data_IF_549163272239
#
_entry.id   IF_549163272239
#
_cell.length_a   1.000
_cell.length_b   1.000
_cell.length_c   1.000
_cell.angle_alpha   90.00
_cell.angle_beta   90.00
_cell.angle_gamma   90.00
#
_symmetry.space_group_name_H-M   'P 1'
#
loop_
_entity.id
_entity.type
_entity.pdbx_description
1 polymer ?
#
# COMPACT_ATOMS: atom_id res chain seq x y z
N UNK A 1 -32.91 -11.98 -9.40
CA UNK A 1 -32.03 -12.57 -8.64
C UNK A 1 -30.71 -12.42 -8.91
N UNK A 2 -29.50 -11.01 -8.60
CA UNK A 2 -27.92 -11.11 -9.24
C UNK A 2 -27.85 -12.11 -8.60
N UNK A 3 -26.28 -13.02 -9.50
CA UNK A 3 -25.77 -14.04 -9.65
C UNK A 3 -24.38 -13.49 -8.16
N UNK A 4 -25.01 -14.71 -7.06
CA UNK A 4 -23.66 -13.95 -5.76
C UNK A 4 -22.67 -14.34 -6.53
N UNK A 5 -21.68 -12.92 -6.64
CA UNK A 5 -20.11 -13.68 -7.18
C UNK A 5 -19.61 -13.83 -6.19
N UNK A 6 -19.40 -15.19 -6.10
CA UNK A 6 -19.11 -16.20 -5.11
C UNK A 6 -16.84 -15.46 -5.14
N UNK A 7 -17.22 -15.59 -3.26
CA UNK A 7 -15.73 -15.44 -2.98
C UNK A 7 -14.65 -15.62 -4.04
N UNK A 8 -13.69 -14.78 -5.03
CA UNK A 8 -13.25 -15.55 -6.07
C UNK A 8 -12.25 -16.01 -5.84
N UNK A 9 -12.10 -17.53 -5.96
CA UNK A 9 -11.60 -18.84 -5.48
C UNK A 9 -10.20 -18.65 -6.22
N UNK A 10 -8.95 -17.59 -6.67
CA UNK A 10 -8.25 -17.26 -6.70
C UNK A 10 -7.29 -16.64 -6.11
N UNK A 11 -5.73 -17.16 -5.94
CA UNK A 11 -5.07 -16.76 -5.14
C UNK A 11 -5.11 -15.40 -5.46
N UNK A 12 -4.90 -14.66 -6.99
CA UNK A 12 -4.47 -13.35 -7.21
C UNK A 12 -6.15 -12.56 -6.44
N UNK A 13 -7.15 -12.86 -6.32
CA UNK A 13 -7.94 -12.28 -5.79
C UNK A 13 -7.84 -11.90 -4.57
N UNK A 14 -7.35 -13.25 -3.52
CA UNK A 14 -7.41 -12.76 -3.07
C UNK A 14 -6.44 -12.22 -1.62
N UNK A 15 -5.07 -12.35 -2.88
CA UNK A 15 -3.74 -11.44 -2.14
C UNK A 15 -4.70 -9.51 -2.86
N UNK A 16 -5.00 -9.27 -3.52
CA UNK A 16 -5.76 -7.76 -3.95
C UNK A 16 -6.38 -7.85 -2.77
N UNK A 17 -7.65 -8.31 -2.50
CA UNK A 17 -8.08 -8.52 -1.74
C UNK A 17 -7.55 -7.94 -0.01
N UNK A 18 -6.63 -9.09 0.80
CA UNK A 18 -5.94 -8.96 1.64
C UNK A 18 -5.31 -7.73 1.88
N UNK A 19 -4.64 -7.23 0.47
CA UNK A 19 -3.62 -5.67 0.59
C UNK A 19 -5.16 -5.07 0.78
N UNK A 20 -5.61 -4.98 0.05
CA UNK A 20 -6.66 -3.55 -0.22
C UNK A 20 -7.43 -3.61 1.29
N UNK A 21 -7.70 -4.59 2.15
CA UNK A 21 -8.32 -4.40 3.76
C UNK A 21 -7.63 -4.27 4.71
N UNK A 22 -5.92 -4.87 4.49
CA UNK A 22 -4.72 -4.10 5.62
C UNK A 22 -4.73 -2.67 5.60
N UNK A 23 -4.76 -2.43 3.93
CA UNK A 23 -4.56 -0.92 3.33
C UNK A 23 -5.67 -0.42 4.06
N UNK A 24 -6.91 -0.55 4.67
CA UNK A 24 -7.85 0.14 5.41
C UNK A 24 -6.88 0.74 6.84
N UNK A 25 -6.67 -0.23 7.54
CA UNK A 25 -5.79 0.65 8.88
C UNK A 25 -5.11 2.16 8.96
N UNK A 26 -5.17 2.59 7.32
CA UNK A 26 -4.47 3.67 6.57
C UNK A 26 -5.74 4.67 7.26
N UNK A 27 -6.50 4.63 7.09
CA UNK A 27 -7.99 5.32 7.59
C UNK A 27 -7.69 5.81 8.98
N UNK A 28 -7.25 4.79 9.68
CA UNK A 28 -7.23 5.22 11.56
C UNK A 28 -6.22 5.67 11.30
N UNK A 29 -4.73 5.55 10.49
CA UNK A 29 -3.94 7.09 10.68
C UNK A 29 -4.27 7.79 10.15
N UNK A 30 -5.02 7.80 9.50
CA UNK A 30 -5.17 9.10 8.96
C UNK A 30 -6.05 10.24 10.07
N UNK A 31 -6.58 9.42 10.86
CA UNK A 31 -7.60 10.39 12.01
C UNK A 31 -7.17 9.90 13.34
N UNK A 32 -5.76 9.72 13.32
CA UNK A 32 -5.03 9.38 14.46
C UNK A 32 -4.61 10.85 15.26
N UNK A 33 -4.53 11.30 16.47
CA UNK A 33 -4.03 12.42 17.02
C UNK A 33 -2.39 12.17 16.92
N UNK A 34 -1.88 13.79 16.74
CA UNK A 34 -1.34 13.81 16.67
C UNK A 34 0.29 13.57 17.74
N UNK A 35 -0.18 13.31 19.00
CA UNK A 35 0.97 12.46 19.83
C UNK A 35 1.07 10.92 19.57
N UNK A 36 0.15 10.64 19.11
CA UNK A 36 0.36 9.04 18.07
C UNK A 36 1.37 8.83 17.12
N UNK A 37 1.40 9.73 16.39
CA UNK A 37 2.48 10.06 14.96
C UNK A 37 3.91 10.22 15.44
N UNK A 38 4.18 11.28 16.45
CA UNK A 38 4.90 11.61 17.65
C UNK A 38 5.47 10.69 17.99
N UNK A 39 4.73 10.40 18.76
CA UNK A 39 5.29 8.86 20.00
C UNK A 39 5.30 7.81 19.25
N UNK A 40 5.30 7.54 17.88
CA UNK A 40 5.50 6.53 17.23
C UNK A 40 6.96 6.53 16.57
N UNK A 41 7.47 7.36 15.72
CA UNK A 41 8.32 7.98 15.24
C UNK A 41 9.71 8.37 16.42
N UNK A 42 8.95 8.60 17.23
CA UNK A 42 10.41 8.31 18.45
C UNK A 42 10.53 7.32 19.37
N UNK A 43 9.46 6.11 18.99
CA UNK A 43 9.76 4.50 19.29
C UNK A 43 10.20 3.94 18.33
N UNK A 44 9.94 4.46 16.92
CA UNK A 44 11.20 3.80 15.56
C UNK A 44 12.49 4.20 15.39
N UNK A 45 12.89 5.29 16.82
CA UNK A 45 14.32 6.05 16.21
C UNK A 45 14.51 6.77 15.30
N UNK A 46 13.49 7.26 14.77
CA UNK A 46 13.87 8.17 13.20
C UNK A 46 13.81 9.38 13.71
N UNK A 47 14.28 10.24 13.04
CA UNK A 47 14.54 11.76 13.62
C UNK A 47 13.25 12.42 13.89
N UNK A 48 13.09 13.12 14.99
CA UNK A 48 12.12 13.84 15.02
C UNK A 48 10.79 14.19 14.37
N UNK A 49 9.64 13.74 14.41
CA UNK A 49 8.60 14.31 13.54
C UNK A 49 8.23 15.63 13.62
N UNK A 50 8.42 16.71 12.74
CA UNK A 50 8.41 17.59 12.55
C UNK A 50 6.89 18.29 13.14
N UNK A 51 6.83 19.26 14.25
CA UNK A 51 5.37 19.50 14.76
C UNK A 51 5.08 20.55 14.10
N UNK A 52 4.53 20.71 12.80
CA UNK A 52 4.24 21.74 12.27
C UNK A 52 2.59 21.48 11.15
N UNK A 53 2.16 22.01 11.08
CA UNK A 53 0.68 21.90 10.58
C UNK A 53 0.59 21.18 9.06
N UNK A 54 1.91 21.94 8.60
CA UNK A 54 2.38 21.33 7.15
C UNK A 54 2.15 19.54 7.04
N UNK A 55 3.43 19.25 8.36
CA UNK A 55 4.01 17.80 8.47
C UNK A 55 2.28 16.77 8.57
N UNK A 56 1.77 17.35 9.60
CA UNK A 56 0.63 16.39 9.77
C UNK A 56 -0.46 16.65 8.68
N UNK A 57 -0.18 17.22 8.37
CA UNK A 57 -1.06 17.50 7.34
C UNK A 57 -0.47 16.67 5.39
N UNK A 58 0.37 16.49 5.33
CA UNK A 58 0.89 15.80 4.51
C UNK A 58 0.81 14.11 4.62
N UNK A 59 1.42 14.06 6.16
CA UNK A 59 1.27 11.95 7.15
C UNK A 59 -0.11 11.73 6.63
N UNK A 60 -1.23 12.76 7.03
CA UNK A 60 -2.81 12.19 7.01
C UNK A 60 -3.14 11.93 5.43
N UNK A 61 -2.57 13.33 4.85
CA UNK A 61 -2.70 12.85 3.50
C UNK A 61 -2.41 11.79 2.72
N UNK A 62 -1.02 11.28 3.12
CA UNK A 62 -0.92 10.05 2.48
C UNK A 62 -1.17 8.60 3.08
N UNK A 63 -1.66 9.04 4.17
CA UNK A 63 -2.64 7.96 4.90
C UNK A 63 -3.94 7.65 4.07
N UNK A 64 -4.73 9.04 3.83
CA UNK A 64 -6.07 9.21 3.22
C UNK A 64 -5.62 8.60 1.92
N UNK A 65 -4.38 8.61 1.21
CA UNK A 65 -4.37 8.20 -0.07
C UNK A 65 -4.12 6.87 -0.10
N UNK A 66 -3.61 5.97 0.90
CA UNK A 66 -3.37 4.62 0.65
C UNK A 66 -4.23 3.82 1.52
N UNK A 67 -5.61 4.43 1.99
CA UNK A 67 -6.49 4.01 2.60
C UNK A 67 -7.74 3.60 1.11
N UNK A 68 -7.40 4.96 0.36
CA UNK A 68 -8.57 4.92 -0.82
C UNK A 68 -7.73 4.01 -2.04
N UNK A 69 -6.28 3.85 -2.14
CA UNK A 69 -5.89 2.53 -3.11
C UNK A 69 -6.43 1.55 -2.65
N UNK A 70 -6.42 1.30 -1.12
CA UNK A 70 -6.76 0.00 -0.45
C UNK A 70 -8.34 -0.22 -1.16
N UNK A 71 -8.95 0.82 -1.11
CA UNK A 71 -10.72 0.67 -1.82
C UNK A 71 -10.80 -0.08 -3.04
N UNK A 72 -9.46 0.78 -4.04
CA UNK A 72 -9.51 0.45 -5.25
C UNK A 72 -8.85 -1.04 -5.76
N UNK A 73 -8.19 -1.74 -4.66
CA UNK A 73 -7.82 -2.90 -4.82
C UNK A 73 -9.18 -3.95 -4.47
N UNK A 74 -9.66 -3.66 -3.13
CA UNK A 74 -10.66 -4.74 -2.79
C UNK A 74 -11.72 -4.56 -3.88
N UNK A 75 -12.31 -3.13 -4.77
CA UNK A 75 -13.02 -3.20 -5.79
C UNK A 75 -12.44 -4.18 -6.61
N UNK A 76 -11.40 -4.23 -7.42
CA UNK A 76 -10.88 -4.98 -8.36
C UNK A 76 -10.66 -6.07 -8.32
N UNK A 77 -10.44 -6.60 -6.84
CA UNK A 77 -10.38 -8.08 -6.11
C UNK A 77 -11.41 -9.01 -6.93
N UNK A 78 -12.92 -8.20 -6.30
CA UNK A 78 -14.10 -8.78 -7.01
C UNK A 78 -14.53 -8.55 -8.32
N UNK A 79 -13.70 -8.23 -9.41
CA UNK A 79 -14.00 -7.62 -10.69
C UNK A 79 -12.76 -8.25 -11.61
N UNK A 80 -12.16 -9.29 -11.07
CA UNK A 80 -10.69 -9.67 -11.98
C UNK A 80 -10.86 -10.16 -13.51
N UNK A 81 -11.71 -10.55 -13.76
CA UNK A 81 -12.12 -10.98 -15.23
C UNK A 81 -11.83 -9.52 -16.35
N UNK A 82 -12.89 -8.54 -15.41
CA UNK A 82 -12.73 -6.52 -16.02
C UNK A 82 -11.79 -6.83 -15.98
N UNK A 83 -10.64 -6.48 -15.03
CA UNK A 83 -9.24 -5.90 -14.63
C UNK A 83 -8.11 -6.37 -15.07
N UNK A 84 -8.09 -7.66 -15.71
CA UNK A 84 -7.32 -8.38 -15.88
C UNK A 84 -5.87 -7.68 -16.66
N UNK A 85 -6.03 -7.14 -17.50
CA UNK A 85 -4.82 -5.87 -18.20
C UNK A 85 -4.96 -4.83 -17.56
N UNK A 86 -5.23 -4.36 -16.48
CA UNK A 86 -5.19 -3.17 -15.46
C UNK A 86 -4.15 -3.70 -14.31
N UNK A 87 -4.30 -5.26 -13.72
CA UNK A 87 -3.85 -5.78 -12.99
C UNK A 87 -2.68 -5.62 -13.12
N UNK A 88 -2.22 -6.27 -14.37
CA UNK A 88 -0.34 -6.41 -14.98
C UNK A 88 0.09 -5.29 -14.88
N UNK A 89 -0.21 -4.03 -15.29
CA UNK A 89 0.17 -2.96 -15.21
C UNK A 89 -0.10 -1.88 -14.01
N UNK A 90 -0.53 -2.66 -13.42
CA UNK A 90 -0.65 -2.06 -11.48
C UNK A 90 0.36 -2.72 -10.92
N UNK A 91 0.73 -3.97 -11.15
CA UNK A 91 1.77 -5.34 -10.51
C UNK A 91 2.88 -4.27 -11.46
N UNK A 92 3.51 -3.72 -12.20
CA UNK A 92 4.26 -3.49 -13.10
C UNK A 92 5.25 -1.95 -12.00
N UNK A 93 3.68 -1.15 -11.98
CA UNK A 93 3.39 0.16 -11.32
C UNK A 93 3.95 -0.10 -10.25
N UNK A 94 3.47 -1.03 -9.57
CA UNK A 94 4.02 -1.69 -7.93
C UNK A 94 5.19 -1.74 -7.48
N UNK A 95 5.88 -2.24 -8.43
CA UNK A 95 7.38 -2.31 -8.70
C UNK A 95 8.02 -1.64 -8.77
N UNK A 96 8.00 -0.67 -9.89
CA UNK A 96 8.44 0.35 -9.85
C UNK A 96 8.00 1.72 -8.92
N UNK A 97 7.00 1.65 -8.01
CA UNK A 97 6.68 2.87 -7.52
C UNK A 97 7.75 2.10 -5.60
N UNK A 98 7.82 0.80 -5.17
CA UNK A 98 8.82 0.75 -4.53
C UNK A 98 10.49 0.69 -5.08
N UNK A 99 10.62 0.77 -5.87
CA UNK A 99 12.22 1.18 -6.39
C UNK A 99 12.18 2.71 -6.26
N UNK A 100 11.17 3.44 -6.99
CA UNK A 100 11.23 4.84 -6.41
C UNK A 100 10.82 5.37 -4.82
N UNK A 101 10.53 4.67 -4.44
CA UNK A 101 10.12 4.57 -3.04
C UNK A 101 11.38 4.55 -2.19
N UNK A 102 12.45 3.50 -2.46
CA UNK A 102 13.56 3.23 -1.87
C UNK A 102 14.38 4.40 -2.09
N UNK A 103 14.74 5.19 -3.41
CA UNK A 103 15.42 6.47 -3.91
C UNK A 103 14.61 7.73 -3.59
N UNK A 104 13.47 7.83 -3.19
CA UNK A 104 13.38 9.22 -2.32
C UNK A 104 13.66 8.57 -0.34
N UNK A 105 13.69 7.71 -0.28
CA UNK A 105 13.99 7.54 1.28
C UNK A 105 15.35 7.54 1.04
N UNK A 106 16.58 7.16 0.47
CA UNK A 106 17.55 7.91 0.27
C UNK A 106 18.03 9.07 0.40
N UNK A 107 17.23 9.83 -0.27
CA UNK A 107 17.23 11.14 -0.79
C UNK A 107 16.47 11.82 0.93
N UNK A 108 15.90 11.30 1.74
CA UNK A 108 15.49 11.73 2.93
C UNK A 108 16.16 11.51 3.78
N UNK A 109 17.23 10.64 3.84
CA UNK A 109 18.23 10.38 5.00
C UNK A 109 17.25 9.50 5.89
N UNK A 110 16.22 8.16 5.36
CA UNK A 110 16.10 7.41 6.18
C UNK A 110 16.36 6.74 6.37
N UNK A 111 16.54 6.26 7.73
CA UNK A 111 17.57 4.39 7.82
C UNK A 111 17.65 3.60 6.86
N UNK A 112 18.66 3.15 6.56
CA UNK A 112 18.48 1.88 5.31
C UNK A 112 17.15 0.55 5.73
N UNK A 113 17.14 0.20 7.03
CA UNK A 113 16.33 -0.76 7.24
C UNK A 113 14.87 -0.34 7.46
N UNK A 114 14.81 1.04 7.25
CA UNK A 114 14.09 1.39 7.52
C UNK A 114 13.51 1.49 5.78
N UNK A 115 14.07 2.00 4.67
CA UNK A 115 14.04 2.11 3.54
C UNK A 115 13.86 0.88 2.87
N UNK A 116 14.28 -0.41 3.48
CA UNK A 116 14.81 -1.65 3.08
C UNK A 116 13.30 -1.88 3.52
N UNK A 117 12.97 -2.52 4.56
CA UNK A 117 11.16 -2.35 4.79
C UNK A 117 10.29 -2.07 3.93
N UNK A 118 10.19 -0.56 3.62
CA UNK A 118 9.48 -0.19 2.58
C UNK A 118 9.26 -0.08 1.40
N UNK A 119 11.11 -0.26 1.22
CA UNK A 119 10.69 -0.11 -0.61
C UNK A 119 11.02 -1.76 -1.11
N UNK A 120 11.77 -3.18 -0.36
CA UNK A 120 11.63 -4.27 -0.52
C UNK A 120 10.12 -5.18 -0.48
N UNK A 121 9.88 -4.49 0.45
CA UNK A 121 8.09 -5.29 0.75
C UNK A 121 7.50 -4.78 -0.29
N UNK A 122 7.22 -3.62 -0.63
CA UNK A 122 6.66 -3.23 -2.02
C UNK A 122 6.94 -3.97 -3.90
N UNK A 123 8.44 -4.17 -3.31
CA UNK A 123 8.97 -4.89 -4.56
C UNK A 123 8.60 -6.06 -4.62
N UNK A 124 8.74 -6.75 -3.61
CA UNK A 124 8.05 -8.03 -3.64
C UNK A 124 6.75 -8.56 -3.67
N UNK A 125 5.82 -7.27 -3.21
CA UNK A 125 4.61 -7.24 -3.15
C UNK A 125 4.24 -7.07 -4.76
N UNK A 126 4.99 -6.37 -5.83
CA UNK A 126 4.56 -6.26 -6.99
C UNK A 126 5.16 -7.14 -7.80
N UNK A 127 5.71 -8.04 -7.58
CA UNK A 127 6.36 -9.16 -8.29
C UNK A 127 5.35 -10.66 -8.34
N UNK A 128 5.14 -10.54 -6.93
CA UNK A 128 4.20 -11.44 -6.36
C UNK A 128 2.99 -11.28 -7.30
N UNK A 129 2.30 -10.22 -7.18
CA UNK A 129 1.08 -9.80 -7.85
C UNK A 129 1.05 -10.15 -9.35
N UNK A 130 2.28 -9.83 -10.00
CA UNK A 130 2.75 -10.04 -11.27
C UNK A 130 2.86 -12.11 -11.85
N UNK A 131 3.55 -12.28 -10.86
CA UNK A 131 3.56 -13.44 -11.28
C UNK A 131 2.03 -14.63 -10.37
N UNK A 132 1.42 -13.84 -9.92
CA UNK A 132 -0.09 -14.48 -9.91
C UNK A 132 -0.75 -14.14 -10.80
N UNK A 133 -0.44 -12.98 -11.66
CA UNK A 133 -1.36 -12.68 -12.49
C UNK A 133 -0.87 -13.31 -13.59
N UNK A 134 0.29 -14.11 -13.99
CA UNK A 134 0.73 -15.27 -15.20
C UNK A 134 0.20 -16.27 -14.61
N UNK A 135 -0.09 -16.60 -13.87
CA UNK A 135 -0.06 -17.99 -12.97
C UNK A 135 -1.78 -18.27 -13.21
N UNK A 136 -2.83 -17.49 -13.01
CA UNK A 136 -4.10 -17.32 -12.95
C UNK A 136 -4.49 -17.33 -14.43
N UNK A 137 -3.64 -17.42 -15.75
CA UNK A 137 -4.70 -17.18 -16.89
C UNK A 137 -5.49 -18.25 -17.61
#
# INVERSE_FOLDING_TARGET
MAPSEKHPRSWLAWYLWLVGVVSQLAFVAAVMPESWIVKITARLQLEPFPETPLAFYLARQLSLLYGAVGIALIVVSYRISRFRKFIGFLALGIVAFGLLQGLIDLQSGMPIWWTAAESISSVIGGILLFWLHHRCR
#
